data_IF_462184843524
#
_entry.id   IF_462184843524
#
_cell.length_a   1.000
_cell.length_b   1.000
_cell.length_c   1.000
_cell.angle_alpha   90.00
_cell.angle_beta   90.00
_cell.angle_gamma   90.00
#
_symmetry.space_group_name_H-M   'P 1'
#
loop_
_entity.id
_entity.type
_entity.pdbx_description
1 polymer ?
#
# COMPACT_ATOMS: atom_id res chain seq x y z
N UNK A 1 -21.37 50.11 13.70
CA UNK A 1 -20.90 50.49 12.19
C UNK A 1 -20.10 49.94 11.10
N UNK A 2 -20.08 49.32 11.01
CA UNK A 2 -18.79 48.54 10.35
C UNK A 2 -18.39 49.34 8.89
N UNK A 3 -17.33 49.30 8.58
CA UNK A 3 -16.52 49.56 7.13
C UNK A 3 -16.16 48.33 6.84
N UNK A 4 -16.16 47.83 5.44
CA UNK A 4 -15.53 46.61 5.11
C UNK A 4 -14.71 47.06 4.39
N UNK A 5 -13.34 45.96 4.41
CA UNK A 5 -12.58 45.46 3.57
C UNK A 5 -12.75 44.16 2.66
N UNK A 6 -13.45 44.25 1.91
CA UNK A 6 -13.56 43.16 0.88
C UNK A 6 -12.17 42.48 0.53
N UNK A 7 -11.81 41.46 0.53
CA UNK A 7 -10.86 40.39 -0.50
C UNK A 7 -11.04 38.87 -0.76
N UNK A 8 -11.77 39.38 -1.89
CA UNK A 8 -12.14 38.15 -2.79
C UNK A 8 -10.94 37.39 -2.62
N UNK A 9 -11.18 36.20 -2.62
CA UNK A 9 -9.70 34.92 -2.95
C UNK A 9 -10.32 33.36 -3.09
N UNK A 10 -10.63 32.99 -4.73
CA UNK A 10 -10.27 32.18 -5.14
C UNK A 10 -8.80 31.48 -4.82
N UNK A 11 -8.85 29.86 -4.88
CA UNK A 11 -9.60 28.81 -5.59
C UNK A 11 -8.99 27.57 -4.98
N UNK A 12 -9.51 26.62 -4.74
CA UNK A 12 -8.64 25.35 -4.85
C UNK A 12 -7.41 25.07 -3.79
N UNK A 13 -7.59 25.08 -3.00
CA UNK A 13 -6.36 24.69 -1.83
C UNK A 13 -7.22 24.45 -0.26
N UNK A 14 -7.87 23.28 0.09
CA UNK A 14 -8.43 23.34 1.31
C UNK A 14 -7.88 23.10 2.08
N UNK A 15 -7.67 24.56 2.90
CA UNK A 15 -7.63 24.68 4.49
C UNK A 15 -8.48 25.08 4.93
N UNK A 16 -8.77 23.84 6.27
CA UNK A 16 -9.75 23.99 7.14
C UNK A 16 -9.56 24.83 8.16
N UNK A 17 -10.28 25.72 8.12
CA UNK A 17 -10.52 26.73 8.98
C UNK A 17 -11.45 26.07 9.92
N UNK A 18 -10.58 25.71 11.37
CA UNK A 18 -11.60 25.34 12.52
C UNK A 18 -12.09 26.99 13.01
N UNK A 19 -13.50 27.26 13.01
CA UNK A 19 -14.12 27.94 13.70
C UNK A 19 -13.98 28.03 15.21
N UNK A 20 -14.04 28.59 15.64
CA UNK A 20 -14.07 28.88 17.24
C UNK A 20 -15.01 28.42 17.94
N UNK A 21 -15.33 27.26 18.58
CA UNK A 21 -16.39 26.55 19.21
C UNK A 21 -15.36 26.17 20.41
N UNK A 22 -15.95 26.54 21.69
CA UNK A 22 -15.89 26.83 23.37
C UNK A 22 -15.01 25.03 23.39
N UNK A 23 -13.68 25.35 23.91
CA UNK A 23 -12.89 23.97 24.22
C UNK A 23 -13.09 22.79 23.76
N UNK A 24 -13.00 22.78 22.75
CA UNK A 24 -12.71 20.97 22.55
C UNK A 24 -11.38 20.62 22.34
N UNK A 25 -10.55 20.09 22.95
CA UNK A 25 -9.32 19.70 22.92
C UNK A 25 -9.02 19.22 21.38
N UNK A 26 -8.23 19.58 20.88
CA UNK A 26 -7.80 18.64 19.53
C UNK A 26 -6.62 17.87 20.22
N UNK A 27 -6.36 17.58 21.55
CA UNK A 27 -4.71 16.65 21.81
C UNK A 27 -5.59 15.46 21.71
N UNK A 28 -6.93 14.81 22.25
CA UNK A 28 -7.32 13.94 21.68
C UNK A 28 -7.13 13.00 20.68
N UNK A 29 -7.00 13.65 19.26
CA UNK A 29 -7.42 13.41 18.07
C UNK A 29 -5.53 12.46 18.01
N UNK A 30 -4.88 13.53 18.24
CA UNK A 30 -3.25 13.80 18.45
C UNK A 30 -2.51 12.39 19.00
N UNK A 31 -3.67 12.09 20.09
CA UNK A 31 -3.15 11.61 21.11
C UNK A 31 -3.21 9.90 20.65
N UNK A 32 -4.61 9.37 19.86
CA UNK A 32 -5.26 8.69 19.47
C UNK A 32 -3.69 7.82 18.21
N UNK A 33 -2.79 8.57 17.63
CA UNK A 33 -1.56 8.48 16.88
C UNK A 33 -0.85 7.71 17.88
N UNK A 34 -0.59 8.14 18.68
CA UNK A 34 0.16 7.09 19.82
C UNK A 34 -0.01 6.09 20.60
N UNK A 35 -0.39 4.98 20.32
CA UNK A 35 -1.67 3.28 21.13
C UNK A 35 -0.21 2.68 20.61
N UNK A 36 0.23 2.52 21.74
CA UNK A 36 1.70 1.08 21.30
C UNK A 36 0.67 -0.19 21.17
N UNK A 37 0.52 -0.81 20.31
CA UNK A 37 0.49 -2.11 19.77
C UNK A 37 1.51 -2.21 18.95
N UNK A 38 2.28 -3.17 18.99
CA UNK A 38 3.35 -3.52 17.66
C UNK A 38 2.54 -4.06 16.32
N UNK A 39 2.70 -3.31 15.73
CA UNK A 39 1.96 -3.84 14.25
C UNK A 39 3.20 -4.52 13.46
N UNK A 40 2.96 -5.84 12.92
CA UNK A 40 3.75 -6.02 12.09
C UNK A 40 3.19 -6.19 10.73
N UNK A 41 3.60 -5.59 10.02
CA UNK A 41 3.36 -5.30 8.41
C UNK A 41 4.87 -4.28 8.12
N UNK A 42 5.82 -4.74 7.38
CA UNK A 42 5.88 -3.51 6.36
C UNK A 42 5.46 -3.59 4.84
N UNK A 43 5.63 -2.76 4.51
CA UNK A 43 4.31 -2.43 3.38
C UNK A 43 5.33 -2.58 2.04
N UNK A 44 4.58 -3.12 0.70
CA UNK A 44 5.57 -2.54 -0.30
C UNK A 44 5.18 -1.02 -0.67
N UNK A 45 5.14 -0.65 -2.27
CA UNK A 45 5.05 0.61 -2.80
C UNK A 45 3.45 0.70 -2.80
N UNK A 46 2.76 -0.74 -3.31
CA UNK A 46 1.88 -0.02 -3.84
C UNK A 46 0.98 -0.19 -2.06
N UNK A 47 1.40 -0.37 -0.93
CA UNK A 47 0.11 -0.58 0.04
C UNK A 47 0.08 -1.90 0.84
N UNK A 48 0.61 -3.07 0.10
CA UNK A 48 0.15 -4.35 0.54
C UNK A 48 1.26 -4.75 1.32
N UNK A 49 1.10 -5.63 2.39
CA UNK A 49 2.33 -6.09 2.86
C UNK A 49 3.71 -7.02 1.97
N UNK A 50 4.64 -6.98 1.96
CA UNK A 50 5.41 -7.38 0.78
C UNK A 50 6.71 -6.77 0.52
N UNK A 51 7.97 -6.49 0.24
CA UNK A 51 9.04 -6.29 -0.05
C UNK A 51 8.95 -4.75 -1.01
N UNK A 52 9.65 -4.38 -1.71
CA UNK A 52 9.76 -3.17 -2.43
C UNK A 52 8.28 -3.08 -3.46
N UNK A 53 8.69 -4.20 -4.46
CA UNK A 53 7.38 -4.25 -5.23
C UNK A 53 6.26 -5.59 -5.02
N UNK A 54 6.81 -6.76 -4.47
CA UNK A 54 6.23 -7.49 -4.55
C UNK A 54 5.46 -8.26 -3.05
N UNK A 55 4.12 -8.53 -3.24
CA UNK A 55 3.80 -8.97 -2.28
C UNK A 55 4.02 -10.34 -1.40
N UNK A 56 4.01 -10.41 -0.07
CA UNK A 56 4.41 -11.41 1.15
C UNK A 56 3.07 -12.05 1.09
N UNK A 57 3.32 -13.35 1.82
CA UNK A 57 2.15 -14.20 2.58
C UNK A 57 2.28 -14.14 3.62
N UNK A 58 2.83 -13.09 4.81
CA UNK A 58 2.93 -12.66 6.17
C UNK A 58 1.85 -12.51 6.58
N UNK A 59 1.26 -13.34 7.71
CA UNK A 59 -0.40 -12.96 8.43
C UNK A 59 -0.05 -11.43 9.19
N UNK A 60 -1.07 -10.72 9.31
CA UNK A 60 -1.17 -9.07 9.34
C UNK A 60 -2.55 -9.20 10.69
N UNK A 61 -1.92 -8.42 11.43
CA UNK A 61 -3.16 -8.35 12.86
C UNK A 61 -4.48 -7.78 12.74
N UNK A 62 -5.20 -8.74 12.44
CA UNK A 62 -6.64 -7.84 13.07
C UNK A 62 -6.90 -6.68 13.38
N UNK A 63 -7.38 -5.86 12.63
CA UNK A 63 -8.05 -4.53 13.31
C UNK A 63 -6.42 -3.38 12.57
N UNK A 64 -5.13 -4.09 11.85
CA UNK A 64 -4.45 -3.33 10.92
C UNK A 64 -5.48 -2.22 9.95
N UNK A 65 -4.63 -0.91 10.44
CA UNK A 65 -4.95 0.15 9.15
C UNK A 65 -3.68 0.71 8.86
N UNK A 66 -3.45 0.71 8.40
CA UNK A 66 -1.72 1.34 7.54
C UNK A 66 -1.99 2.52 6.52
N UNK A 67 -1.95 3.31 6.68
CA UNK A 67 -1.70 4.58 5.29
C UNK A 67 -0.21 4.69 5.35
N UNK A 68 -0.06 5.01 3.64
CA UNK A 68 0.95 5.33 3.46
C UNK A 68 1.35 6.48 1.54
N UNK A 69 2.32 6.66 1.54
CA UNK A 69 2.76 6.99 0.42
C UNK A 69 4.31 6.42 0.03
N UNK A 70 4.41 6.54 -1.47
CA UNK A 70 5.05 6.03 -2.37
C UNK A 70 5.19 6.92 -3.54
N UNK A 71 6.69 7.01 -3.69
CA UNK A 71 7.14 7.32 -5.01
C UNK A 71 7.72 6.59 -5.64
N UNK A 72 7.33 6.28 -7.04
CA UNK A 72 7.43 5.51 -8.06
C UNK A 72 8.57 6.24 -9.31
N UNK A 73 9.70 6.24 -9.42
CA UNK A 73 10.58 6.80 -10.43
C UNK A 73 10.06 6.52 -11.79
N UNK A 74 10.12 7.49 -13.02
CA UNK A 74 10.31 7.30 -14.72
C UNK A 74 10.21 6.60 -15.02
N UNK A 75 11.40 5.74 -15.17
CA UNK A 75 11.74 4.29 -15.65
C UNK A 75 10.75 3.40 -15.34
N UNK A 76 10.23 3.32 -14.16
CA UNK A 76 9.81 2.24 -13.66
C UNK A 76 8.31 2.50 -13.02
N UNK A 77 7.72 3.86 -14.00
CA UNK A 77 6.41 4.13 -13.93
C UNK A 77 5.23 3.17 -14.19
N UNK A 78 4.06 2.45 -13.36
CA UNK A 78 3.75 1.53 -13.84
C UNK A 78 2.47 2.14 -15.27
N UNK A 79 2.05 3.48 -15.25
CA UNK A 79 0.81 3.82 -16.02
C UNK A 79 1.51 4.24 -17.51
N UNK A 80 2.52 5.14 -17.07
CA UNK A 80 3.72 5.84 -18.24
C UNK A 80 4.92 6.16 -18.04
N UNK A 81 5.56 4.55 -17.82
CA UNK A 81 6.62 4.18 -18.09
C UNK A 81 7.54 4.66 -18.89
N UNK A 82 8.90 5.80 -18.69
CA UNK A 82 9.59 6.23 -19.12
C UNK A 82 9.46 8.06 -19.18
N UNK A 83 8.18 8.27 -18.85
CA UNK A 83 7.88 9.48 -19.54
C UNK A 83 7.82 10.55 -18.09
N UNK A 84 6.67 9.95 -16.94
CA UNK A 84 6.60 10.71 -15.58
C UNK A 84 6.53 9.59 -14.31
N UNK A 85 7.15 10.67 -13.45
CA UNK A 85 7.28 9.79 -12.57
C UNK A 85 5.92 9.91 -11.35
N UNK A 86 5.70 8.56 -10.21
CA UNK A 86 4.18 8.39 -10.31
C UNK A 86 4.82 8.93 -8.52
N UNK A 87 3.32 9.05 -7.72
CA UNK A 87 2.94 9.38 -6.27
C UNK A 87 1.82 8.22 -6.31
N UNK A 88 1.95 7.12 -5.47
CA UNK A 88 1.04 6.26 -4.58
C UNK A 88 0.71 6.38 -3.43
N UNK A 89 -0.65 6.60 -3.05
CA UNK A 89 -1.10 7.19 -1.79
C UNK A 89 -2.16 5.60 -1.42
N UNK A 90 -1.85 5.21 -0.49
CA UNK A 90 -2.26 4.07 0.12
C UNK A 90 -2.88 4.03 1.19
N UNK A 91 -4.40 2.80 1.60
CA UNK A 91 -4.92 2.96 2.54
C UNK A 91 -4.90 0.65 2.49
N UNK A 92 -4.58 0.59 3.55
CA UNK A 92 -4.25 -1.47 3.88
C UNK A 92 -5.11 -1.38 4.99
N UNK A 93 -6.15 -2.09 5.11
CA UNK A 93 -7.22 -2.68 6.37
C UNK A 93 -7.17 -4.42 6.51
N UNK A 94 -6.65 -4.67 7.17
CA UNK A 94 -6.98 -6.35 7.78
C UNK A 94 -7.80 -6.29 8.67
N UNK A 95 -8.94 -6.67 8.14
CA UNK A 95 -9.92 -6.97 8.33
C UNK A 95 -10.18 -8.20 9.56
N UNK A 96 -9.68 -9.61 8.85
CA UNK A 96 -9.24 -10.38 9.49
C UNK A 96 -8.27 -10.93 9.40
N UNK A 97 -7.41 -11.85 10.74
CA UNK A 97 -6.11 -12.00 10.32
C UNK A 97 -5.47 -12.64 9.08
N UNK A 98 -6.45 -12.91 8.29
CA UNK A 98 -6.32 -13.69 6.96
C UNK A 98 -6.97 -13.07 5.45
N UNK A 99 -7.35 -11.43 5.93
CA UNK A 99 -8.07 -10.86 5.20
C UNK A 99 -7.90 -9.38 5.23
N UNK A 100 -7.00 -9.01 3.72
CA UNK A 100 -6.27 -7.39 3.92
C UNK A 100 -7.56 -6.76 2.65
N UNK A 101 -7.62 -5.83 3.06
CA UNK A 101 -8.15 -4.64 1.95
C UNK A 101 -7.36 -3.78 1.77
N UNK A 102 -6.70 -3.21 0.92
CA UNK A 102 -5.99 -2.47 0.34
C UNK A 102 -6.59 -1.23 -1.37
N UNK A 103 -6.39 -0.33 -0.60
CA UNK A 103 -6.89 1.12 -1.44
C UNK A 103 -6.04 1.29 -2.08
N UNK A 104 -5.37 1.80 -3.14
CA UNK A 104 -3.92 3.01 -3.41
C UNK A 104 -4.88 3.54 -4.54
N UNK A 105 -4.01 4.63 -4.59
CA UNK A 105 -4.82 5.94 -5.84
C UNK A 105 -3.28 6.59 -5.87
N UNK A 106 -3.16 6.01 -7.16
CA UNK A 106 -1.44 6.76 -7.98
C UNK A 106 -2.27 7.97 -9.05
N UNK A 107 -0.96 8.40 -8.49
CA UNK A 107 -0.90 9.92 -9.64
C UNK A 107 0.25 9.98 -10.15
N UNK A 108 0.19 10.16 -11.36
CA UNK A 108 1.27 11.09 -11.80
C UNK A 108 1.83 12.61 -11.59
N UNK A 109 2.98 12.62 -11.54
CA UNK A 109 3.80 13.83 -10.76
C UNK A 109 4.16 14.44 -12.29
N UNK A 110 3.95 15.86 -11.89
CA UNK A 110 4.17 17.07 -13.42
C UNK A 110 2.85 16.98 -14.12
N UNK A 111 3.38 18.21 -14.97
CA UNK A 111 2.52 18.91 -16.16
C UNK A 111 1.20 17.37 -16.50
N UNK A 112 0.07 17.26 -16.26
CA UNK A 112 -0.76 16.14 -17.27
C UNK A 112 -1.61 17.08 -18.29
N UNK A 113 -1.69 16.52 -19.50
CA UNK A 113 -2.36 17.43 -20.34
C UNK A 113 -3.84 17.80 -19.48
N UNK A 114 -4.66 18.97 -19.75
CA UNK A 114 -6.17 18.64 -19.53
C UNK A 114 -6.71 18.35 -19.21
N UNK A 115 -7.18 17.03 -20.10
CA UNK A 115 -8.10 16.00 -20.31
C UNK A 115 -7.39 14.58 -19.85
N UNK A 116 -6.60 14.75 -18.70
CA UNK A 116 -5.68 13.67 -18.48
C UNK A 116 -5.68 14.09 -16.66
N UNK A 117 -6.13 15.36 -16.02
CA UNK A 117 -6.21 16.03 -15.08
C UNK A 117 -7.75 15.09 -14.30
N UNK A 118 -7.34 13.89 -13.90
CA UNK A 118 -8.06 13.41 -12.91
C UNK A 118 -7.56 13.41 -11.28
N UNK A 119 -8.27 12.21 -10.36
CA UNK A 119 -7.96 12.51 -9.06
C UNK A 119 -7.05 11.29 -9.01
N UNK A 120 -6.40 10.59 -10.39
CA UNK A 120 -5.55 9.53 -10.30
C UNK A 120 -6.35 8.15 -10.79
N UNK A 121 -5.42 7.11 -10.26
CA UNK A 121 -6.24 5.94 -10.52
C UNK A 121 -6.39 5.13 -9.68
N UNK A 122 -7.36 4.46 -9.11
CA UNK A 122 -7.76 3.81 -7.89
C UNK A 122 -7.63 2.53 -8.27
N UNK A 123 -7.46 1.82 -7.30
CA UNK A 123 -7.63 -0.06 -7.53
C UNK A 123 -7.76 -0.70 -6.40
N UNK A 124 -8.47 -1.39 -5.84
CA UNK A 124 -8.51 -2.32 -4.87
C UNK A 124 -8.62 -3.83 -5.05
N UNK A 125 -7.39 -3.81 -3.22
CA UNK A 125 -6.70 -5.18 -4.19
C UNK A 125 -7.50 -6.00 -2.84
N UNK A 126 -7.26 -6.98 -3.12
CA UNK A 126 -7.61 -8.30 -1.91
C UNK A 126 -6.65 -9.06 -2.00
N UNK A 127 -6.21 -9.02 -0.68
CA UNK A 127 -5.66 -10.50 0.14
C UNK A 127 -5.75 -11.36 0.58
N UNK A 128 -6.07 -12.61 0.11
CA UNK A 128 -6.65 -13.86 1.36
C UNK A 128 -5.54 -14.56 1.39
N UNK A 129 -5.52 -14.91 2.81
CA UNK A 129 -4.30 -15.92 3.35
C UNK A 129 -5.01 -17.53 3.65
N UNK A 130 -4.34 -18.48 2.40
CA UNK A 130 -4.97 -19.22 2.02
C UNK A 130 -4.04 -20.43 3.27
N UNK A 131 -3.31 -20.40 3.41
CA UNK A 131 -2.50 -21.19 4.75
C UNK A 131 -1.05 -19.99 5.44
N UNK A 132 -1.68 -20.45 6.60
CA UNK A 132 -0.56 -20.00 7.73
C UNK A 132 0.52 -20.36 8.08
N UNK A 133 1.83 -19.91 8.03
CA UNK A 133 3.23 -20.32 8.50
C UNK A 133 3.05 -21.17 9.73
N UNK A 134 3.50 -22.47 9.89
CA UNK A 134 4.00 -23.44 10.90
C UNK A 134 5.33 -23.35 10.57
N UNK A 135 5.92 -24.33 11.14
CA UNK A 135 7.28 -25.64 11.93
C UNK A 135 8.15 -25.86 10.14
N UNK A 136 7.21 -26.02 8.87
CA UNK A 136 7.23 -26.89 8.25
C UNK A 136 7.24 -26.66 6.51
N UNK A 137 5.20 -25.70 6.93
CA UNK A 137 4.84 -24.76 6.02
C UNK A 137 4.71 -23.38 5.91
N UNK A 138 4.97 -23.50 4.94
CA UNK A 138 5.09 -21.77 4.14
C UNK A 138 3.68 -20.81 4.54
N UNK A 139 3.61 -20.10 4.49
CA UNK A 139 2.42 -19.16 4.49
C UNK A 139 1.93 -19.21 3.04
N UNK A 140 0.72 -19.29 2.61
CA UNK A 140 0.01 -18.99 0.98
C UNK A 140 -0.58 -17.78 1.24
N UNK A 141 -0.50 -17.29 0.26
CA UNK A 141 -1.59 -16.23 0.00
C UNK A 141 -2.23 -16.09 -1.69
N UNK A 142 -3.02 -15.53 -1.51
CA UNK A 142 -3.84 -15.29 -3.02
C UNK A 142 -4.21 -13.34 -3.03
N UNK A 143 -3.56 -12.93 -3.93
CA UNK A 143 -3.82 -11.51 -4.34
C UNK A 143 -4.86 -11.10 -5.46
N UNK A 144 -5.85 -10.63 -5.06
CA UNK A 144 -6.63 -9.96 -6.01
C UNK A 144 -6.96 -8.75 -6.49
N UNK A 145 -6.63 -7.81 -7.84
CA UNK A 145 -7.31 -7.04 -7.95
C UNK A 145 -8.82 -6.83 -8.35
N UNK A 146 -9.49 -5.76 -7.66
CA UNK A 146 -11.46 -5.82 -8.29
C UNK A 146 -10.65 -5.60 -10.04
N UNK A 147 -11.65 -5.37 -10.61
CA UNK A 147 -11.89 -5.00 -11.78
C UNK A 147 -12.73 -3.47 -11.96
N UNK A 148 -12.23 -2.60 -10.59
CA UNK A 148 -13.22 -1.29 -10.89
C UNK A 148 -11.70 -0.39 -11.62
N UNK A 149 -10.79 -0.37 -11.72
CA UNK A 149 -10.09 0.57 -11.98
C UNK A 149 -9.92 1.00 -13.56
N UNK A 150 -10.09 2.12 -14.08
CA UNK A 150 -10.22 2.65 -15.58
C UNK A 150 -8.64 2.27 -16.09
N UNK A 151 -7.89 2.51 -15.22
CA UNK A 151 -6.35 1.90 -15.85
C UNK A 151 -5.73 0.71 -15.00
N UNK A 152 -5.61 -0.32 -15.31
CA UNK A 152 -5.13 -1.67 -14.68
C UNK A 152 -3.64 -1.80 -14.91
N UNK A 153 -2.85 -0.95 -15.03
CA UNK A 153 -1.58 -0.94 -14.99
C UNK A 153 -0.62 -1.49 -14.03
N UNK A 154 -1.65 -1.66 -12.50
CA UNK A 154 -1.30 -1.59 -11.30
C UNK A 154 -1.54 -2.90 -10.79
N UNK A 155 -2.25 -3.63 -11.37
CA UNK A 155 -2.97 -4.91 -10.98
C UNK A 155 -2.48 -5.74 -10.77
N UNK A 156 -2.80 -6.62 -9.73
CA UNK A 156 -2.00 -7.37 -8.51
C UNK A 156 -2.80 -8.77 -8.41
N UNK A 157 -2.61 -9.40 -9.53
CA UNK A 157 -3.12 -10.87 -9.25
C UNK A 157 -2.08 -11.82 -9.42
N UNK A 158 -1.82 -12.06 -8.36
CA UNK A 158 -0.59 -13.32 -7.60
C UNK A 158 -0.96 -13.86 -6.65
N UNK A 159 -0.38 -15.53 -6.61
CA UNK A 159 -0.05 -16.36 -5.54
C UNK A 159 1.07 -16.49 -5.14
N UNK A 160 1.09 -15.96 -3.68
CA UNK A 160 2.55 -15.86 -2.95
C UNK A 160 2.72 -17.29 -2.19
N UNK A 161 3.46 -17.45 -1.92
CA UNK A 161 4.42 -18.16 -0.44
C UNK A 161 5.77 -17.49 0.26
N UNK A 162 5.74 -17.44 1.77
CA UNK A 162 7.10 -16.95 2.74
C UNK A 162 6.82 -17.82 3.64
N UNK A 163 8.23 -17.81 3.85
CA UNK A 163 8.91 -18.64 5.08
C UNK A 163 9.39 -17.51 6.24
N UNK A 164 9.30 -17.40 7.30
CA UNK A 164 10.34 -17.10 7.77
C UNK A 164 11.43 -17.91 8.70
N UNK A 165 12.33 -17.60 8.62
CA UNK A 165 13.31 -18.37 9.36
C UNK A 165 14.17 -17.20 10.43
N UNK A 166 14.34 -17.90 11.70
CA UNK A 166 14.66 -17.60 13.02
C UNK A 166 16.16 -17.76 12.72
N UNK A 167 17.20 -16.71 12.46
CA UNK A 167 19.05 -16.71 12.15
C UNK A 167 19.37 -16.73 13.70
N UNK A 168 19.05 -15.79 14.62
CA UNK A 168 19.37 -15.44 15.92
C UNK A 168 17.99 -14.62 16.96
N UNK A 169 18.39 -14.27 17.75
CA UNK A 169 17.43 -13.99 18.48
C UNK A 169 16.80 -12.38 18.53
N UNK A 170 17.73 -11.78 17.14
CA UNK A 170 17.65 -10.60 16.88
C UNK A 170 17.51 -10.50 15.56
N UNK A 171 18.11 -11.25 15.07
CA UNK A 171 17.93 -11.70 13.27
C UNK A 171 16.47 -12.58 12.81
N UNK A 172 16.05 -12.13 11.85
CA UNK A 172 14.64 -12.98 11.04
C UNK A 172 15.31 -13.12 9.52
N UNK A 173 15.28 -13.91 8.73
CA UNK A 173 15.18 -13.69 7.06
C UNK A 173 13.61 -14.25 6.72
N UNK A 174 13.32 -13.29 5.72
CA UNK A 174 11.64 -13.67 5.61
C UNK A 174 12.14 -13.88 3.96
N UNK A 175 11.51 -15.02 3.74
CA UNK A 175 11.90 -15.53 2.21
C UNK A 175 10.22 -15.99 1.18
N UNK A 176 10.51 -15.28 0.16
CA UNK A 176 9.16 -14.90 -0.59
C UNK A 176 9.50 -15.60 -2.46
N UNK A 177 8.59 -16.52 -2.69
CA UNK A 177 8.27 -16.60 -3.81
C UNK A 177 6.64 -16.76 -4.39
N UNK A 178 6.61 -16.74 -5.51
CA UNK A 178 5.58 -16.51 -6.19
C UNK A 178 5.10 -16.18 -7.63
N UNK A 179 4.28 -16.25 -8.37
CA UNK A 179 3.92 -16.14 -9.48
C UNK A 179 2.90 -15.02 -9.87
N UNK A 180 3.07 -14.14 -10.50
CA UNK A 180 2.06 -12.75 -10.74
C UNK A 180 1.63 -13.49 -11.75
N UNK A 181 0.49 -13.20 -11.98
CA UNK A 181 -0.47 -13.44 -13.56
C UNK A 181 -0.59 -12.79 -14.95
N UNK A 182 -0.03 -13.21 -15.62
CA UNK A 182 0.09 -12.02 -16.44
C UNK A 182 -1.32 -11.56 -17.05
N UNK A 183 -2.31 -12.50 -16.66
CA UNK A 183 -3.63 -12.59 -17.30
C UNK A 183 -4.45 -11.62 -16.16
N UNK A 184 -5.87 -10.93 -16.73
CA UNK A 184 -6.15 -9.51 -15.60
C UNK A 184 -7.76 -9.75 -15.97
N UNK A 185 -8.60 -9.06 -15.19
CA UNK A 185 -10.27 -8.81 -15.97
C UNK A 185 -10.28 -7.08 -15.61
N UNK A 186 -9.98 -6.87 -17.06
CA UNK A 186 -10.49 -5.23 -17.12
C UNK A 186 -12.19 -5.02 -17.72
N UNK A 187 -12.59 -3.78 -17.26
CA UNK A 187 -13.77 -3.29 -17.17
C UNK A 187 -13.66 -2.32 -18.35
N UNK A 188 -14.57 -2.65 -19.19
CA UNK A 188 -15.07 -1.68 -20.53
C UNK A 188 -14.75 -0.31 -20.09
N UNK A 189 -14.00 0.66 -21.33
CA UNK A 189 -13.06 2.21 -20.77
C UNK A 189 -14.29 3.33 -21.02
N UNK A 190 -15.88 2.85 -21.64
CA UNK A 190 -16.76 3.66 -21.39
C UNK A 190 -17.59 3.76 -20.83
N UNK A 191 -18.13 4.59 -19.87
CA UNK A 191 -19.29 5.15 -18.98
C UNK A 191 -20.10 4.63 -19.44
N UNK A 192 -20.47 5.16 -20.56
CA UNK A 192 -21.88 4.69 -21.33
C UNK A 192 -22.21 2.92 -21.52
N UNK A 193 -21.04 2.10 -21.47
CA UNK A 193 -21.35 0.74 -22.08
C UNK A 193 -21.31 0.30 -20.30
N UNK A 194 -20.76 0.74 -19.45
CA UNK A 194 -21.06 0.41 -18.02
C UNK A 194 -22.08 0.76 -17.32
N UNK A 195 -23.09 0.10 -17.16
CA UNK A 195 -24.37 -0.02 -16.69
C UNK A 195 -24.44 -0.13 -15.18
N UNK A 196 -23.13 -1.15 -14.21
CA UNK A 196 -22.71 -1.05 -13.59
C UNK A 196 -21.23 -2.21 -13.13
N UNK A 197 -20.87 -2.29 -11.98
CA UNK A 197 -19.48 -2.42 -11.67
C UNK A 197 -19.01 -4.37 -12.34
N UNK A 198 -20.34 -4.78 -12.90
CA UNK A 198 -20.28 -6.04 -13.36
C UNK A 198 -19.99 -6.27 -14.82
N UNK A 199 -21.02 -5.19 -15.45
CA UNK A 199 -20.51 -4.97 -17.17
C UNK A 199 -19.63 -5.35 -17.57
N UNK A 200 -19.57 -5.52 -18.95
CA UNK A 200 -18.70 -5.63 -20.11
C UNK A 200 -17.07 -6.22 -19.08
N UNK A 201 -17.05 -7.22 -18.17
CA UNK A 201 -15.62 -7.82 -18.24
C UNK A 201 -14.96 -8.38 -19.02
N UNK A 202 -13.97 -8.55 -19.46
CA UNK A 202 -13.30 -8.76 -20.40
C UNK A 202 -12.00 -9.62 -19.99
N UNK A 203 -11.58 -10.39 -20.14
CA UNK A 203 -10.09 -10.95 -19.72
C UNK A 203 -9.00 -10.75 -20.59
N UNK A 204 -8.45 -9.99 -20.15
CA UNK A 204 -7.23 -9.44 -20.62
C UNK A 204 -5.61 -9.77 -20.21
N UNK A 205 -4.81 -9.76 -21.45
CA UNK A 205 -3.19 -9.85 -21.03
C UNK A 205 -2.47 -8.95 -21.09
N UNK A 206 -1.35 -9.08 -19.80
CA UNK A 206 -0.88 -7.65 -19.21
C UNK A 206 0.17 -7.91 -20.10
N UNK A 207 0.71 -8.56 -21.23
CA UNK A 207 1.65 -8.69 -22.10
C UNK A 207 1.24 -8.13 -23.90
N UNK A 208 -0.05 -7.99 -23.82
CA UNK A 208 -0.54 -7.20 -25.08
C UNK A 208 -0.83 -5.91 -24.97
N UNK A 209 -1.56 -5.84 -23.69
CA UNK A 209 -2.49 -4.99 -23.30
C UNK A 209 -2.14 -3.66 -22.53
N UNK A 210 -0.72 -3.83 -21.76
CA UNK A 210 0.25 -3.34 -21.29
C UNK A 210 1.79 -2.71 -21.72
N UNK A 211 2.41 -1.28 -21.27
CA UNK A 211 4.10 -1.25 -21.95
C UNK A 211 4.57 -1.65 -20.43
N UNK A 212 4.02 -1.09 -19.37
CA UNK A 212 4.60 -1.87 -18.07
C UNK A 212 3.92 -3.21 -17.02
N UNK A 213 4.65 -4.16 -17.89
CA UNK A 213 4.46 -5.83 -17.54
C UNK A 213 4.47 -6.21 -16.00
N UNK A 214 3.64 -5.13 -14.94
CA UNK A 214 3.83 -5.03 -13.31
C UNK A 214 3.64 -6.72 -13.22
N UNK A 215 3.83 -7.76 -12.16
CA UNK A 215 4.18 -8.79 -11.13
C UNK A 215 3.73 -9.36 -12.43
N UNK A 216 4.31 -10.22 -13.61
CA UNK A 216 3.47 -11.14 -14.68
C UNK A 216 4.55 -11.96 -14.91
N UNK A 217 4.70 -12.86 -14.24
CA UNK A 217 5.57 -13.96 -14.15
C UNK A 217 6.12 -14.47 -13.00
N UNK A 218 7.14 -14.83 -12.71
CA UNK A 218 7.74 -15.17 -11.39
C UNK A 218 8.18 -14.52 -10.66
N UNK A 219 8.04 -14.35 -9.03
CA UNK A 219 8.31 -13.41 -8.13
C UNK A 219 9.14 -13.94 -7.24
N UNK A 220 10.25 -13.24 -6.18
CA UNK A 220 10.64 -13.48 -4.77
C UNK A 220 11.40 -12.57 -4.68
N UNK A 221 11.78 -13.00 -3.65
CA UNK A 221 12.69 -12.18 -2.14
C UNK A 221 12.85 -12.48 -1.07
N UNK A 222 14.01 -11.97 -0.57
CA UNK A 222 14.44 -12.28 0.84
C UNK A 222 14.41 -10.68 1.49
N UNK A 223 13.87 -10.71 2.96
CA UNK A 223 13.83 -9.73 3.66
C UNK A 223 14.64 -10.29 4.92
N UNK A 224 15.86 -9.37 5.25
CA UNK A 224 16.53 -9.95 6.38
C UNK A 224 16.20 -8.93 7.04
N UNK A 225 15.94 -8.64 8.28
CA UNK A 225 15.19 -7.93 9.20
C UNK A 225 15.54 -8.69 10.97
N UNK A 226 16.05 -7.07 11.18
CA UNK A 226 16.48 -7.24 12.48
C UNK A 226 15.72 -6.63 13.27
N UNK A 227 15.06 -7.07 14.41
CA UNK A 227 13.52 -7.29 15.14
C UNK A 227 12.79 -6.54 14.53
N UNK A 228 11.72 -5.98 15.18
CA UNK A 228 11.03 -5.34 14.78
C UNK A 228 11.15 -3.59 14.20
N UNK A 229 12.57 -3.54 13.77
CA UNK A 229 12.94 -1.93 13.90
C UNK A 229 13.37 -1.86 12.38
N UNK A 230 13.91 -2.46 11.68
CA UNK A 230 13.96 -2.28 10.25
C UNK A 230 14.79 -3.59 9.75
N UNK A 231 14.80 -3.80 8.37
CA UNK A 231 15.64 -4.63 7.43
C UNK A 231 15.60 -4.09 6.58
N UNK A 232 16.57 -5.21 5.48
CA UNK A 232 17.09 -4.83 3.92
C UNK A 232 16.41 -5.88 3.02
N UNK A 233 16.23 -5.68 1.57
CA UNK A 233 15.55 -6.28 1.11
C UNK A 233 15.85 -6.72 -0.12
N UNK A 234 15.77 -8.03 -0.81
CA UNK A 234 16.10 -7.83 -2.40
C UNK A 234 15.29 -8.52 -2.85
N UNK A 235 14.48 -8.08 -4.10
CA UNK A 235 13.38 -8.60 -5.11
C UNK A 235 14.00 -8.98 -6.43
N UNK A 236 13.55 -10.10 -6.72
CA UNK A 236 12.89 -10.35 -8.23
C UNK A 236 11.29 -9.89 -9.00
N UNK A 237 10.91 -9.10 -9.34
CA UNK A 237 9.94 -8.68 -9.36
C UNK A 237 9.23 -8.98 -10.64
N UNK A 238 9.66 -10.04 -11.31
CA UNK A 238 9.43 -10.42 -12.73
C UNK A 238 9.93 -9.71 -13.97
N UNK A 239 10.57 -8.67 -13.40
CA UNK A 239 11.38 -7.59 -14.68
C UNK A 239 12.97 -7.56 -14.04
N UNK A 240 13.02 -6.75 -12.78
CA UNK A 240 14.15 -5.85 -12.34
C UNK A 240 14.71 -6.97 -10.74
N UNK A 241 16.00 -6.52 -11.04
CA UNK A 241 16.30 -7.40 -9.29
C UNK A 241 16.38 -5.87 -8.51
N UNK A 242 15.39 -5.71 -7.65
CA UNK A 242 15.37 -4.25 -7.02
C UNK A 242 16.23 -4.12 -5.57
N UNK A 243 16.62 -3.68 -4.62
CA UNK A 243 17.51 -3.70 -3.51
C UNK A 243 16.65 -2.65 -2.97
N UNK A 244 16.49 -2.89 -1.35
CA UNK A 244 16.16 -1.60 -0.20
C UNK A 244 16.30 -1.98 0.90
N UNK A 245 15.97 -0.77 1.63
CA UNK A 245 15.79 -0.62 2.94
C UNK A 245 14.66 -0.27 4.05
N UNK A 246 14.37 -0.35 4.81
CA UNK A 246 13.40 0.02 5.78
C UNK A 246 13.87 0.23 7.56
N UNK A 247 13.04 1.49 7.52
CA UNK A 247 13.50 1.61 9.40
C UNK A 247 11.92 1.90 9.82
N UNK A 248 11.90 2.03 11.19
CA UNK A 248 10.07 1.63 12.03
C UNK A 248 10.68 2.55 13.22
N UNK A 249 10.32 3.93 12.78
CA UNK A 249 9.86 4.68 13.73
C UNK A 249 9.30 4.38 15.21
N UNK A 250 9.33 4.71 15.88
CA UNK A 250 7.96 4.61 17.15
C UNK A 250 6.95 3.50 17.34
N UNK A 251 7.82 2.49 16.54
CA UNK A 251 6.88 0.93 16.55
C UNK A 251 5.74 0.94 15.29
N UNK A 252 5.49 2.20 14.27
CA UNK A 252 4.40 2.57 14.23
C UNK A 252 4.62 3.14 12.55
N UNK A 253 5.64 4.07 12.43
CA UNK A 253 5.83 4.89 11.22
C UNK A 253 7.37 4.17 10.55
N UNK A 254 6.83 3.43 9.11
CA UNK A 254 8.09 2.91 8.43
C UNK A 254 8.43 3.92 7.50
N UNK A 255 9.74 4.32 7.34
CA UNK A 255 10.35 4.43 6.22
C UNK A 255 11.30 4.09 5.39
N UNK A 256 11.24 3.83 4.01
CA UNK A 256 11.63 2.70 3.11
C UNK A 256 12.25 3.56 2.51
N UNK A 257 13.51 2.90 1.63
CA UNK A 257 14.05 3.35 0.58
C UNK A 257 14.65 2.42 -0.39
N UNK A 258 14.21 2.14 -1.27
CA UNK A 258 15.30 1.29 -2.38
C UNK A 258 16.49 2.03 -3.32
N UNK A 259 16.38 1.27 -4.73
CA UNK A 259 16.70 1.34 -5.76
C UNK A 259 16.34 0.13 -6.62
N UNK A 260 15.43 0.73 -7.62
CA UNK A 260 14.93 -0.38 -8.65
C UNK A 260 15.87 -0.73 -10.08
N UNK A 261 15.94 -1.81 -10.18
CA UNK A 261 17.24 -2.48 -11.24
C UNK A 261 18.57 -1.63 -11.48
N UNK A 262 19.05 -1.42 -9.91
CA UNK A 262 20.06 -0.49 -9.77
C UNK A 262 20.36 0.55 -10.31
N UNK A 263 19.42 1.58 -10.81
CA UNK A 263 19.90 2.67 -11.74
C UNK A 263 18.66 3.82 -11.59
N UNK A 264 17.59 3.86 -10.69
CA UNK A 264 16.71 4.39 -10.12
C UNK A 264 16.13 4.29 -8.46
N UNK A 265 16.17 5.57 -7.81
CA UNK A 265 15.93 5.73 -6.16
C UNK A 265 14.43 5.93 -6.14
N UNK A 266 13.75 5.08 -4.97
CA UNK A 266 12.42 4.95 -4.97
C UNK A 266 12.29 5.14 -3.32
N UNK A 267 11.05 5.78 -3.11
CA UNK A 267 11.25 5.87 -1.55
C UNK A 267 9.73 5.62 -0.88
N UNK A 268 9.20 5.43 0.14
CA UNK A 268 8.47 5.54 0.86
C UNK A 268 7.70 5.46 2.11
N UNK A 269 6.69 6.06 3.07
CA UNK A 269 6.60 5.89 4.01
C UNK A 269 5.26 5.25 4.65
N UNK A 270 5.19 5.11 5.90
CA UNK A 270 3.27 4.67 5.78
C UNK A 270 3.34 4.51 7.47
N UNK A 271 2.54 4.84 8.09
CA UNK A 271 1.92 4.78 9.31
C UNK A 271 0.64 3.97 9.81
N UNK A 272 1.23 2.93 11.12
CA UNK A 272 0.40 2.02 10.92
C UNK A 272 -0.71 2.05 12.42
N UNK A 273 -1.75 1.49 12.22
CA UNK A 273 -2.86 2.05 13.76
C UNK A 273 -3.59 0.69 13.76
N UNK A 274 -3.83 0.30 14.92
CA UNK A 274 -4.86 -0.78 15.22
C UNK A 274 -6.07 -0.47 15.78
N UNK A 275 -7.38 -0.81 15.08
CA UNK A 275 -8.33 -0.25 15.28
C UNK A 275 -9.43 -1.08 16.48
N UNK A 276 -8.66 -1.65 16.95
CA UNK A 276 -9.05 -3.16 17.80
C UNK A 276 -8.76 -2.81 19.18
N UNK A 277 -7.34 -1.66 18.98
CA UNK A 277 -6.89 -1.86 20.17
C UNK A 277 -7.19 -0.22 21.13
N UNK A 278 -7.94 -0.78 22.31
CA UNK A 278 -8.59 0.56 23.08
C UNK A 278 -7.45 0.98 23.45
N UNK A 279 -7.72 2.64 23.82
CA UNK A 279 -6.79 3.73 24.52
C UNK A 279 -6.56 3.06 25.81
N UNK A 280 -5.26 3.12 25.67
CA UNK A 280 -4.92 2.89 27.41
C UNK A 280 -5.38 3.46 29.12
N UNK A 281 -6.05 4.51 28.95
CA UNK A 281 -7.23 5.15 29.53
C UNK A 281 -8.68 4.48 29.36
N UNK A 282 -9.04 4.20 28.58
CA UNK A 282 -10.01 3.23 28.46
C UNK A 282 -10.19 1.58 28.78
N UNK A 283 -8.97 1.24 28.83
CA UNK A 283 -8.54 -0.15 29.17
C UNK A 283 -8.20 -0.04 31.07
N UNK A 284 -8.07 1.01 31.38
CA UNK A 284 -7.88 1.30 33.10
C UNK A 284 -9.37 1.46 33.51
N UNK A 285 -10.08 1.89 32.78
CA UNK A 285 -11.49 2.35 33.45
C UNK A 285 -12.55 0.81 33.51
N UNK A 286 -11.69 0.00 32.38
CA UNK A 286 -13.02 -0.95 32.39
C UNK A 286 -11.99 -2.41 33.17
N UNK A 287 -10.82 -1.94 33.35
CA UNK A 287 -9.89 -3.34 34.38
C UNK A 287 -10.54 -2.78 36.29
N UNK A 288 -11.42 -1.56 35.89
CA UNK A 288 -11.47 -1.40 37.56
C UNK A 288 -13.23 -1.57 38.09
N UNK A 289 -13.78 -2.33 36.88
CA UNK A 289 -15.49 -2.91 37.02
C UNK A 289 -14.87 -4.34 37.16
#
# INVERSE_FOLDING_TARGET
MNLRLIVIFDILVGKIYVKNSRRGSFLPFLLILFVNTPLFAQMNFSGKPGLLNIPTAIETKSGSLIAGYAYNPVKYSFRRNGIQSESIYYVNLTILSRLDLNLNLMRMNGETRFQDKGIGDRQLDLKYLILKEKKYQPSLALYLSMPFAIDNSFTTNALVATKTFKLSNNFFAEVTGGYGSPVYIKRGDSEKENSNIFSNLKIQNKNTDKRYKYLSGPIGGLNLRYQNKGGVMLEWDSRHFNIGAYGKLFKKWTIQAGVINFDQVTFGTSYALNLKALPKRLKKANENK
#
